data_IF_534230785704
#
_entry.id   IF_534230785704
#
_cell.length_a   1.000
_cell.length_b   1.000
_cell.length_c   1.000
_cell.angle_alpha   90.00
_cell.angle_beta   90.00
_cell.angle_gamma   90.00
#
_symmetry.space_group_name_H-M   'P 1'
#
loop_
_entity.id
_entity.type
_entity.pdbx_description
1 polymer ?
#
# COMPACT_ATOMS: atom_id res chain seq x y z
N UNK A 1 15.97 -13.16 -16.78
CA UNK A 1 15.13 -12.05 -16.37
C UNK A 1 13.48 -12.42 -15.66
N UNK A 2 13.27 -11.93 -15.07
CA UNK A 2 11.87 -12.40 -14.64
C UNK A 2 10.36 -12.09 -15.36
N UNK A 3 9.79 -12.65 -15.96
CA UNK A 3 9.08 -12.40 -16.70
C UNK A 3 7.75 -11.65 -15.78
N UNK A 4 7.35 -10.77 -16.23
CA UNK A 4 6.32 -9.69 -15.57
C UNK A 4 5.10 -9.53 -16.29
N UNK A 5 3.70 -10.00 -15.87
CA UNK A 5 2.53 -9.92 -16.60
C UNK A 5 1.85 -8.56 -15.36
N UNK A 6 1.07 -7.57 -16.05
CA UNK A 6 0.23 -6.68 -15.06
C UNK A 6 -1.09 -6.58 -15.52
N UNK A 7 -1.94 -7.14 -14.63
CA UNK A 7 -3.56 -6.90 -14.91
C UNK A 7 -4.24 -5.86 -14.72
N UNK A 8 -4.67 -4.55 -15.05
CA UNK A 8 -5.03 -3.10 -14.47
C UNK A 8 -4.40 -2.78 -14.90
N UNK A 9 -3.30 -2.28 -15.54
CA UNK A 9 -2.58 -1.05 -16.73
C UNK A 9 -2.97 0.17 -16.82
N UNK A 10 -4.04 0.80 -16.52
CA UNK A 10 -4.72 1.99 -16.99
C UNK A 10 -4.87 2.71 -15.79
N UNK A 11 -4.91 2.38 -14.36
CA UNK A 11 -5.36 3.25 -13.09
C UNK A 11 -3.97 3.76 -12.45
N UNK A 12 -4.07 4.64 -11.72
CA UNK A 12 -2.76 5.27 -11.61
C UNK A 12 -1.61 4.61 -10.79
N UNK A 13 -2.13 3.26 -9.90
CA UNK A 13 -1.40 2.88 -9.56
C UNK A 13 -0.46 1.51 -10.49
N UNK A 14 -1.71 1.40 -11.53
CA UNK A 14 -1.07 0.43 -12.78
C UNK A 14 0.14 1.35 -13.33
N UNK A 15 0.11 2.81 -13.80
CA UNK A 15 0.79 3.03 -14.72
C UNK A 15 2.23 3.78 -13.80
N UNK A 16 1.47 3.40 -12.63
CA UNK A 16 3.03 4.22 -11.40
C UNK A 16 4.21 2.53 -11.46
N UNK A 17 3.32 1.73 -11.31
CA UNK A 17 4.09 0.08 -11.69
C UNK A 17 4.73 0.21 -12.48
N UNK A 18 4.41 0.34 -13.82
CA UNK A 18 5.05 0.64 -15.29
C UNK A 18 5.79 0.87 -15.45
N UNK A 19 5.71 2.58 -15.10
CA UNK A 19 7.60 3.47 -14.49
C UNK A 19 8.08 2.66 -13.69
N UNK A 20 8.03 1.87 -12.56
CA UNK A 20 8.51 1.41 -11.88
C UNK A 20 9.45 0.24 -12.40
N UNK A 21 8.64 -0.77 -12.98
CA UNK A 21 9.39 -2.32 -13.94
C UNK A 21 9.86 -1.84 -15.22
N UNK A 22 10.01 -0.85 -16.30
CA UNK A 22 10.17 -0.44 -17.19
C UNK A 22 11.56 -0.06 -17.51
N UNK A 23 12.21 0.27 -15.58
CA UNK A 23 13.54 0.62 -15.38
C UNK A 23 13.87 -0.20 -14.64
N UNK A 24 13.74 -1.20 -14.46
CA UNK A 24 13.66 -2.58 -13.59
C UNK A 24 15.23 -3.14 -14.16
N UNK A 25 16.02 -3.23 -13.81
CA UNK A 25 16.99 -4.50 -14.54
C UNK A 25 16.90 -5.67 -14.92
N UNK A 26 16.03 -6.25 -13.84
CA UNK A 26 15.64 -7.81 -14.03
C UNK A 26 14.32 -8.11 -14.53
N UNK A 27 13.53 -7.01 -14.48
CA UNK A 27 12.33 -7.18 -15.43
C UNK A 27 12.33 -7.01 -17.07
N UNK A 28 11.50 -8.23 -17.35
CA UNK A 28 11.17 -8.72 -18.58
C UNK A 28 9.66 -8.23 -18.85
N UNK A 29 8.67 -7.05 -19.20
CA UNK A 29 7.49 -6.46 -19.03
C UNK A 29 6.93 -7.69 -20.27
N UNK A 30 5.54 -8.15 -20.34
CA UNK A 30 5.21 -9.46 -21.37
C UNK A 30 4.30 -9.03 -21.12
N UNK A 31 3.04 -8.57 -20.55
CA UNK A 31 1.53 -8.34 -20.92
C UNK A 31 1.12 -7.41 -19.63
N UNK A 32 0.24 -6.21 -20.50
CA UNK A 32 -0.39 -5.64 -19.86
C UNK A 32 -1.94 -5.81 -20.32
N UNK A 33 -2.54 -5.97 -19.07
CA UNK A 33 -4.07 -6.06 -19.52
C UNK A 33 -5.03 -5.08 -19.27
N UNK A 34 -5.75 -4.58 -20.57
CA UNK A 34 -7.11 -3.93 -20.32
C UNK A 34 -8.54 -4.18 -21.04
N UNK A 35 -9.26 -4.10 -20.36
CA UNK A 35 -10.46 -4.70 -20.92
C UNK A 35 -11.35 -3.57 -22.45
N UNK A 36 -10.99 -2.50 -21.70
CA UNK A 36 -11.63 -1.15 -23.13
C UNK A 36 -10.39 -1.13 -24.16
N UNK A 37 -9.38 -0.78 -23.51
CA UNK A 37 -7.97 -0.08 -23.96
C UNK A 37 -7.33 -1.24 -25.10
N UNK A 38 -7.96 -2.52 -25.04
CA UNK A 38 -7.28 -3.39 -25.45
C UNK A 38 -6.80 -3.19 -27.34
N UNK A 39 -5.22 -3.15 -27.50
CA UNK A 39 -4.56 -3.12 -28.97
C UNK A 39 -4.40 -1.69 -28.95
N UNK A 40 -4.74 -0.55 -27.89
CA UNK A 40 -3.92 0.31 -27.61
C UNK A 40 -2.58 0.44 -26.69
N UNK A 41 -1.70 0.87 -27.73
CA UNK A 41 -0.41 1.06 -27.48
C UNK A 41 -0.03 1.99 -26.14
N UNK A 42 0.50 0.93 -24.76
CA UNK A 42 0.80 1.53 -23.58
C UNK A 42 1.51 3.18 -23.76
N UNK A 43 2.01 3.30 -25.02
CA UNK A 43 2.52 4.51 -24.98
C UNK A 43 1.89 5.78 -25.45
N UNK A 44 0.94 5.48 -25.95
CA UNK A 44 -0.47 6.62 -26.59
C UNK A 44 -1.10 6.85 -25.18
N UNK A 45 -1.53 6.28 -24.05
CA UNK A 45 -2.06 6.43 -23.09
C UNK A 45 -1.49 7.23 -22.14
N UNK A 46 0.38 6.59 -22.31
CA UNK A 46 1.36 7.17 -20.82
C UNK A 46 2.08 7.78 -21.78
N UNK A 47 2.38 8.84 -22.53
CA UNK A 47 3.30 9.39 -23.02
C UNK A 47 4.80 9.38 -22.67
N UNK A 48 4.94 9.47 -21.04
CA UNK A 48 5.87 9.32 -20.10
C UNK A 48 6.39 7.71 -20.75
N UNK A 49 5.86 6.96 -20.77
CA UNK A 49 6.37 5.70 -21.14
C UNK A 49 6.86 5.01 -22.64
N UNK A 50 6.51 6.05 -23.80
CA UNK A 50 7.30 6.05 -24.84
C UNK A 50 8.71 6.09 -24.71
N UNK A 51 9.40 4.98 -25.60
CA UNK A 51 10.68 4.31 -25.66
C UNK A 51 10.95 3.22 -24.24
N UNK A 52 10.45 3.16 -23.80
CA UNK A 52 10.63 2.21 -22.45
C UNK A 52 9.61 1.02 -22.16
N UNK A 53 8.06 1.19 -22.97
CA UNK A 53 7.53 0.35 -22.67
C UNK A 53 6.35 0.45 -23.98
N UNK A 54 6.69 -0.63 -25.16
CA UNK A 54 6.71 -0.42 -26.66
C UNK A 54 5.15 -1.99 -26.91
N UNK A 55 4.63 -2.48 -25.49
CA UNK A 55 3.51 -3.06 -25.28
C UNK A 55 2.41 -2.38 -25.75
N UNK A 56 0.95 -3.45 -26.40
CA UNK A 56 0.02 -2.58 -26.40
C UNK A 56 -0.89 -3.66 -25.29
N UNK A 57 -1.83 -2.76 -25.03
CA UNK A 57 -2.87 -3.19 -24.00
C UNK A 57 -3.81 -4.83 -24.84
N UNK A 58 -3.45 -5.77 -23.98
CA UNK A 58 -4.04 -7.22 -24.44
C UNK A 58 -5.52 -7.18 -23.44
N UNK A 59 -6.18 -7.94 -24.20
CA UNK A 59 -7.76 -8.15 -23.69
C UNK A 59 -7.23 -9.51 -22.35
N UNK A 60 -7.94 -9.49 -21.58
CA UNK A 60 -7.63 -10.27 -20.13
C UNK A 60 -7.81 -11.89 -20.77
N UNK A 61 -8.93 -11.71 -21.50
CA UNK A 61 -8.89 -13.13 -22.28
C UNK A 61 -8.46 -13.84 -23.29
N UNK A 62 -7.62 -12.73 -23.44
CA UNK A 62 -5.96 -12.99 -24.73
C UNK A 62 -4.98 -13.03 -24.04
N UNK A 63 -4.98 -12.68 -22.64
CA UNK A 63 -3.52 -12.78 -22.03
C UNK A 63 -2.88 -13.95 -21.46
N UNK A 64 -2.04 -14.25 -22.13
CA UNK A 64 -1.44 -15.25 -21.45
C UNK A 64 -0.82 -15.32 -20.35
N UNK A 65 -1.11 -15.10 -19.16
CA UNK A 65 -0.63 -14.98 -18.13
C UNK A 65 0.00 -15.93 -17.52
N UNK A 66 -0.25 -17.40 -17.55
CA UNK A 66 0.49 -18.65 -17.21
C UNK A 66 1.97 -18.54 -18.01
N UNK A 67 2.18 -18.04 -18.57
CA UNK A 67 3.91 -18.02 -19.27
C UNK A 67 4.60 -16.93 -18.36
N UNK A 68 3.82 -16.29 -17.63
CA UNK A 68 4.77 -15.26 -16.54
C UNK A 68 5.29 -16.06 -15.38
N UNK A 69 6.30 -15.42 -14.65
CA UNK A 69 7.13 -15.95 -13.49
C UNK A 69 6.07 -14.52 -12.60
N UNK A 70 5.79 -13.88 -12.87
CA UNK A 70 4.88 -13.06 -11.60
C UNK A 70 4.11 -12.32 -12.40
N UNK A 71 2.86 -12.50 -11.62
CA UNK A 71 1.43 -11.42 -11.90
C UNK A 71 0.93 -10.19 -11.31
N UNK A 72 1.26 -9.12 -11.37
CA UNK A 72 0.55 -8.24 -10.23
C UNK A 72 -0.76 -7.62 -11.28
N UNK A 73 -1.66 -7.43 -9.78
CA UNK A 73 -3.13 -7.06 -10.21
C UNK A 73 -3.45 -6.10 -9.50
N UNK A 74 -3.17 -4.89 -10.61
CA UNK A 74 -3.52 -3.29 -9.73
C UNK A 74 -5.11 -3.02 -10.30
N UNK A 75 -6.27 -3.99 -10.11
CA UNK A 75 -7.68 -3.74 -10.17
C UNK A 75 -8.61 -3.48 -9.32
N UNK A 76 -9.74 -3.01 -9.96
CA UNK A 76 -10.77 -3.15 -8.73
C UNK A 76 -10.79 -4.22 -8.19
N UNK A 77 -11.12 -4.12 -6.22
CA UNK A 77 -11.47 -5.35 -5.96
C UNK A 77 -12.54 -6.17 -6.22
N UNK A 78 -12.10 -7.67 -6.44
CA UNK A 78 -13.17 -8.64 -6.91
C UNK A 78 -12.60 -9.20 -7.74
N UNK A 79 -11.11 -9.03 -8.26
CA UNK A 79 -11.24 -9.45 -9.79
C UNK A 79 -9.84 -10.60 -9.95
N UNK A 80 -8.51 -9.91 -8.90
CA UNK A 80 -7.95 -11.08 -8.30
C UNK A 80 -8.10 -11.89 -7.69
N UNK A 81 -9.45 -12.20 -7.03
CA UNK A 81 -9.84 -13.36 -6.32
C UNK A 81 -10.92 -14.19 -7.27
N UNK A 82 -10.57 -13.80 -8.09
CA UNK A 82 -10.74 -14.85 -9.62
C UNK A 82 -9.87 -15.76 -10.43
N UNK A 83 -9.22 -14.47 -10.44
CA UNK A 83 -7.81 -15.19 -11.42
C UNK A 83 -7.10 -15.76 -10.63
N UNK A 84 -6.90 -15.18 -9.60
CA UNK A 84 -5.28 -16.22 -8.63
C UNK A 84 -5.59 -17.59 -8.30
N UNK A 85 -6.77 -17.96 -8.47
CA UNK A 85 -6.52 -19.21 -8.32
C UNK A 85 -5.76 -20.24 -9.42
N UNK A 86 -5.90 -19.91 -11.19
CA UNK A 86 -5.70 -20.49 -12.03
C UNK A 86 -3.71 -20.22 -11.80
N UNK A 87 -4.01 -18.63 -11.71
CA UNK A 87 -2.69 -18.64 -11.64
C UNK A 87 -1.44 -19.24 -10.58
N UNK A 88 -1.74 -19.84 -9.19
CA UNK A 88 -1.11 -20.43 -8.51
C UNK A 88 -1.16 -21.86 -9.01
N UNK A 89 -2.36 -21.90 -9.15
CA UNK A 89 -1.82 -24.18 -10.17
C UNK A 89 -0.74 -24.03 -11.33
N UNK A 90 -0.84 -22.83 -12.17
CA UNK A 90 0.30 -22.68 -13.30
C UNK A 90 1.47 -22.12 -12.78
N UNK A 91 2.29 -22.57 -11.32
CA UNK A 91 3.50 -22.18 -10.71
C UNK A 91 3.45 -20.56 -10.90
N UNK A 92 2.73 -19.64 -11.54
CA UNK A 92 3.03 -18.07 -11.48
C UNK A 92 2.42 -17.32 -9.82
N UNK A 93 3.84 -16.63 -9.36
CA UNK A 93 3.80 -15.95 -8.21
C UNK A 93 2.65 -14.82 -8.66
N UNK A 94 1.62 -14.60 -7.36
CA UNK A 94 1.34 -13.32 -7.86
C UNK A 94 1.51 -12.23 -6.44
N UNK A 95 1.16 -10.83 -6.93
CA UNK A 95 1.04 -9.57 -5.93
C UNK A 95 -0.26 -8.82 -6.36
N UNK A 96 -0.86 -9.25 -5.59
CA UNK A 96 -2.14 -8.11 -5.48
C UNK A 96 -2.16 -6.83 -4.68
N UNK A 97 -2.65 -5.77 -5.45
CA UNK A 97 -2.58 -4.42 -5.03
C UNK A 97 -3.86 -4.19 -4.93
N UNK A 98 -5.21 -5.19 -5.17
CA UNK A 98 -6.10 -4.24 -4.72
C UNK A 98 -6.09 -5.21 -2.89
N UNK A 99 -7.79 -5.43 -2.41
CA UNK A 99 -7.82 -6.13 -1.48
C UNK A 99 -8.33 -7.02 -0.81
N UNK A 100 -8.33 -7.97 -2.18
CA UNK A 100 -8.86 -9.42 -2.04
C UNK A 100 -8.55 -10.14 -1.11
N UNK A 101 -7.20 -9.87 -0.63
CA UNK A 101 -6.54 -11.14 0.17
C UNK A 101 -5.58 -10.22 1.59
N UNK A 102 -5.79 -9.05 1.63
CA UNK A 102 -5.57 -8.59 2.72
C UNK A 102 -6.16 -8.40 3.97
N UNK A 103 -7.38 -8.62 4.55
CA UNK A 103 -8.13 -8.59 5.42
C UNK A 103 -8.22 -10.59 5.79
N UNK A 104 -7.55 -11.20 6.79
CA UNK A 104 -7.63 -12.55 7.20
C UNK A 104 -9.05 -13.36 7.25
N UNK A 105 -10.19 -12.63 7.97
CA UNK A 105 -11.47 -12.59 8.09
C UNK A 105 -11.96 -12.56 7.33
N UNK A 106 -12.66 -13.66 6.58
CA UNK A 106 -13.09 -13.88 5.34
C UNK A 106 -14.86 -13.15 5.70
N UNK A 107 -15.58 -12.96 6.99
CA UNK A 107 -16.62 -12.26 6.78
C UNK A 107 -16.74 -10.79 7.38
N UNK A 108 -15.13 -10.73 7.65
CA UNK A 108 -15.18 -9.12 8.22
C UNK A 108 -14.91 -8.50 6.39
N UNK A 109 -14.19 -9.11 5.77
CA UNK A 109 -13.53 -8.51 4.51
C UNK A 109 -15.24 -8.63 3.51
N UNK A 110 -15.79 -9.55 3.73
CA UNK A 110 -17.26 -9.50 2.88
C UNK A 110 -18.30 -8.52 3.52
N UNK A 111 -18.00 -8.36 4.78
CA UNK A 111 -18.80 -6.95 5.04
C UNK A 111 -18.79 -5.80 4.44
N UNK A 112 -16.97 -5.46 4.27
CA UNK A 112 -16.56 -4.31 4.14
C UNK A 112 -16.47 -3.79 2.57
N UNK A 113 -16.38 -5.37 1.97
CA UNK A 113 -16.29 -4.89 0.27
C UNK A 113 -17.44 -4.73 -0.25
N UNK A 114 -18.65 -5.72 0.65
CA UNK A 114 -20.08 -5.90 -0.18
C UNK A 114 -20.21 -6.93 -1.00
N UNK A 115 -19.28 -7.59 -1.21
CA UNK A 115 -19.55 -9.36 -2.39
C UNK A 115 -19.11 -10.59 -1.70
N UNK A 116 -19.53 -11.45 -2.20
CA UNK A 116 -18.80 -12.51 -1.79
C UNK A 116 -17.17 -12.82 -1.89
N UNK A 117 -16.71 -13.75 -1.27
CA UNK A 117 -15.30 -13.85 -1.90
C UNK A 117 -15.36 -14.84 -2.58
N UNK A 118 -14.33 -15.18 -3.79
CA UNK A 118 -14.72 -16.07 -5.01
C UNK A 118 -13.50 -17.08 -4.20
N UNK A 119 -12.49 -16.93 -3.69
CA UNK A 119 -11.28 -18.02 -3.04
C UNK A 119 -10.78 -18.11 -1.72
N UNK A 120 -11.59 -18.20 -0.29
CA UNK A 120 -11.82 -17.61 0.55
C UNK A 120 -10.45 -18.53 0.94
N UNK A 121 -10.41 -19.96 0.87
CA UNK A 121 -9.14 -20.64 1.11
C UNK A 121 -7.53 -19.71 1.02
N UNK A 122 -7.70 -19.02 -0.02
CA UNK A 122 -6.04 -18.41 -0.23
C UNK A 122 -6.36 -17.25 0.76
N UNK A 123 -6.78 -16.80 1.21
CA UNK A 123 -6.60 -15.88 2.46
C UNK A 123 -6.23 -16.37 3.57
N UNK A 124 -5.99 -17.42 3.91
CA UNK A 124 -4.67 -17.60 4.76
C UNK A 124 -3.51 -17.90 4.56
N UNK A 125 -3.32 -18.47 2.47
CA UNK A 125 -2.22 -18.37 2.50
C UNK A 125 -1.61 -16.94 2.06
N UNK A 126 -2.18 -16.17 1.61
CA UNK A 126 -2.11 -14.79 1.23
C UNK A 126 -0.82 -14.36 2.42
N UNK A 127 0.46 -13.51 1.94
CA UNK A 127 1.59 -13.18 2.89
C UNK A 127 0.76 -11.86 2.67
N UNK A 128 0.78 -10.58 3.77
CA UNK A 128 0.85 -9.28 3.74
C UNK A 128 1.76 -8.68 3.97
N UNK A 129 1.78 -7.98 2.70
CA UNK A 129 3.45 -7.56 2.04
C UNK A 129 3.23 -6.15 2.27
N UNK A 130 3.80 -6.44 3.65
CA UNK A 130 4.27 -5.10 4.45
C UNK A 130 5.89 -5.76 5.05
N UNK A 131 7.06 -5.33 4.10
CA UNK A 131 8.57 -5.66 3.91
C UNK A 131 9.28 -5.42 5.56
N UNK A 132 9.11 -4.99 6.27
CA UNK A 132 8.87 -3.79 7.47
C UNK A 132 8.81 -4.92 8.20
N UNK A 133 7.96 -6.17 8.17
CA UNK A 133 7.02 -6.15 9.26
C UNK A 133 7.30 -8.35 8.68
N UNK A 134 6.94 -8.79 7.36
CA UNK A 134 6.98 -9.95 7.12
C UNK A 134 8.26 -10.13 5.66
N UNK A 135 9.25 -10.00 5.80
CA UNK A 135 10.02 -9.54 5.13
C UNK A 135 10.64 -11.11 4.72
N UNK A 136 10.48 -11.95 5.45
CA UNK A 136 10.52 -13.91 5.84
C UNK A 136 9.76 -14.51 4.87
N UNK A 137 8.47 -14.22 5.19
CA UNK A 137 7.47 -14.79 4.49
C UNK A 137 7.06 -14.22 3.51
N UNK A 138 7.39 -12.82 2.93
CA UNK A 138 7.45 -12.54 1.60
C UNK A 138 8.21 -13.34 0.68
N UNK A 139 9.23 -13.46 0.99
CA UNK A 139 10.64 -14.43 0.43
C UNK A 139 9.74 -16.05 -0.14
N UNK A 140 8.85 -16.01 0.59
CA UNK A 140 8.93 -18.06 0.44
C UNK A 140 7.26 -17.68 -0.28
N UNK A 141 6.66 -16.19 -0.56
CA UNK A 141 5.17 -16.66 -0.97
C UNK A 141 5.04 -16.73 -1.96
N UNK A 142 4.04 -17.46 -2.75
CA UNK A 142 3.40 -17.19 -3.67
C UNK A 142 2.27 -16.31 -3.91
N UNK A 143 1.80 -15.80 -2.53
CA UNK A 143 0.61 -15.09 -3.12
C UNK A 143 0.78 -13.61 -1.95
N UNK A 144 0.88 -12.77 -2.67
CA UNK A 144 1.56 -11.61 -1.78
C UNK A 144 -0.09 -10.18 -2.11
N UNK A 145 -0.63 -9.90 -0.64
CA UNK A 145 -1.68 -9.40 -0.57
C UNK A 145 -0.90 -7.65 -0.05
N UNK A 146 -0.33 -6.62 -1.17
CA UNK A 146 0.23 -5.49 -0.85
C UNK A 146 -0.52 -4.33 0.06
N UNK A 147 -0.13 -4.12 0.50
CA UNK A 147 -0.95 -2.56 1.90
C UNK A 147 -1.61 -2.12 0.90
N UNK A 148 -2.57 -1.87 1.59
CA UNK A 148 -3.11 -0.28 1.67
C UNK A 148 -2.43 1.14 1.92
N UNK A 149 -1.97 1.92 1.10
CA UNK A 149 -1.12 3.24 1.18
C UNK A 149 -1.87 4.05 2.56
N UNK A 150 -2.66 3.57 3.35
CA UNK A 150 -3.07 4.05 4.68
C UNK A 150 -2.61 3.36 5.91
N UNK A 151 -3.22 1.87 5.71
CA UNK A 151 -2.21 0.80 6.18
C UNK A 151 -0.62 0.79 6.59
N UNK A 152 -0.16 1.80 5.37
CA UNK A 152 1.01 1.12 5.31
C UNK A 152 1.54 2.40 6.19
N UNK A 153 1.30 3.64 6.37
CA UNK A 153 2.00 4.68 7.11
C UNK A 153 1.57 4.52 8.46
N UNK A 154 0.22 3.82 8.72
CA UNK A 154 -0.57 4.56 10.44
C UNK A 154 0.20 2.98 10.73
N UNK A 155 0.65 1.94 10.08
CA UNK A 155 1.64 0.38 10.67
C UNK A 155 2.68 1.02 10.69
N UNK A 156 3.12 1.49 9.99
CA UNK A 156 4.97 1.70 9.93
C UNK A 156 5.13 2.92 11.34
N UNK A 157 3.96 3.86 11.35
CA UNK A 157 4.14 4.54 12.58
C UNK A 157 4.43 4.47 14.29
N UNK A 158 3.15 3.16 14.33
CA UNK A 158 2.97 2.52 15.51
C UNK A 158 3.86 1.50 15.98
N UNK A 159 3.97 0.15 14.76
CA UNK A 159 4.28 -0.53 15.02
C UNK A 159 5.68 -1.00 16.65
N UNK A 160 6.32 0.10 16.26
CA UNK A 160 7.44 0.01 17.19
C UNK A 160 6.74 0.11 18.43
N UNK A 161 6.14 0.95 18.89
CA UNK A 161 5.41 1.65 19.97
C UNK A 161 4.87 -0.04 20.74
N UNK A 162 3.70 -0.32 20.05
CA UNK A 162 3.09 -1.45 20.26
C UNK A 162 3.88 -2.90 20.38
N UNK A 163 4.85 -3.18 19.87
CA UNK A 163 5.87 -3.96 19.96
C UNK A 163 6.50 -3.89 21.21
N UNK A 164 6.85 -2.87 21.23
CA UNK A 164 7.30 -2.40 22.84
C UNK A 164 6.55 -2.49 23.90
N UNK A 165 5.55 -2.37 24.07
CA UNK A 165 4.35 -2.30 24.81
C UNK A 165 4.58 -0.56 25.72
N UNK A 166 4.81 0.35 25.16
CA UNK A 166 5.39 1.39 25.60
C UNK A 166 3.47 2.41 25.61
N UNK A 167 2.55 1.88 24.93
CA UNK A 167 1.53 2.90 24.68
C UNK A 167 -0.02 2.19 24.88
N UNK A 168 -0.78 2.81 25.40
CA UNK A 168 -1.87 2.69 25.82
C UNK A 168 -2.55 2.62 24.38
N UNK A 169 -3.18 0.79 24.29
CA UNK A 169 -3.33 0.21 22.90
C UNK A 169 -5.02 0.21 22.97
N UNK A 170 -5.60 0.67 23.74
CA UNK A 170 -7.13 1.04 23.69
C UNK A 170 -7.83 2.78 22.93
N UNK A 171 -6.94 3.54 23.03
CA UNK A 171 -6.88 5.22 22.32
C UNK A 171 -5.52 5.22 21.41
N UNK A 172 -5.53 4.72 20.16
CA UNK A 172 -4.73 5.20 19.14
C UNK A 172 -5.41 5.67 18.12
N UNK A 173 -5.29 6.98 17.83
CA UNK A 173 -5.68 8.25 16.90
C UNK A 173 -4.67 8.40 15.56
N UNK A 174 -4.98 8.14 14.79
CA UNK A 174 -4.57 7.99 13.13
C UNK A 174 -5.58 9.31 12.15
N UNK A 175 -5.04 10.51 12.13
CA UNK A 175 -5.76 11.65 11.42
C UNK A 175 -4.86 11.40 10.15
N UNK A 176 -5.29 11.07 9.34
CA UNK A 176 -4.33 11.10 7.88
C UNK A 176 -4.92 11.89 6.57
N UNK A 177 -4.23 12.94 6.45
CA UNK A 177 -4.36 13.71 5.08
C UNK A 177 -3.59 13.17 3.60
N UNK A 178 -4.65 13.00 2.64
CA UNK A 178 -4.15 12.19 1.41
C UNK A 178 -4.39 13.11 0.27
N UNK A 179 -3.37 13.12 -0.57
CA UNK A 179 -3.64 13.53 -2.16
C UNK A 179 -4.80 12.88 -2.83
N UNK A 180 -5.42 13.45 -3.68
CA UNK A 180 -6.65 13.08 -4.42
C UNK A 180 -6.53 11.63 -5.73
N UNK A 181 -5.09 11.33 -5.47
CA UNK A 181 -5.09 10.50 -6.68
C UNK A 181 -5.25 9.10 -5.71
N UNK A 182 -5.19 9.24 -4.15
CA UNK A 182 -5.77 7.55 -3.69
C UNK A 182 -7.09 7.35 -3.73
N UNK A 183 -7.35 8.32 -4.46
CA UNK A 183 -9.55 8.26 -4.90
C UNK A 183 -9.28 6.99 -6.27
N UNK A 184 -8.45 7.28 -7.20
CA UNK A 184 -7.98 6.36 -8.31
C UNK A 184 -8.29 7.36 -9.56
N UNK A 185 -8.36 6.95 -10.41
CA UNK A 185 -8.73 7.48 -11.28
C UNK A 185 -9.86 7.38 -12.29
N UNK A 186 -11.11 7.09 -11.56
CA UNK A 186 -12.23 7.18 -11.74
C UNK A 186 -12.96 8.74 -12.08
N UNK A 187 -13.73 9.01 -12.97
CA UNK A 187 -14.27 10.44 -13.15
C UNK A 187 -15.63 10.44 -12.30
N UNK A 188 -15.32 10.98 -10.93
CA UNK A 188 -16.16 11.09 -9.95
C UNK A 188 -16.08 12.83 -10.05
N UNK A 189 -17.18 13.19 -9.46
CA UNK A 189 -17.18 14.63 -9.47
C UNK A 189 -16.51 15.55 -7.91
N UNK A 190 -16.07 14.58 -6.96
CA UNK A 190 -15.28 14.97 -5.92
C UNK A 190 -13.81 14.60 -6.08
N UNK A 191 -13.44 14.49 -6.96
CA UNK A 191 -12.40 13.94 -7.47
C UNK A 191 -11.65 14.95 -8.64
N UNK A 192 -12.86 16.02 -9.18
CA UNK A 192 -12.42 16.84 -10.50
C UNK A 192 -11.96 18.12 -10.13
N UNK A 193 -10.92 18.70 -10.52
CA UNK A 193 -10.18 19.74 -9.93
C UNK A 193 -10.85 20.67 -9.33
N UNK A 194 -12.02 21.08 -9.63
CA UNK A 194 -12.83 22.51 -9.68
C UNK A 194 -13.65 22.17 -8.64
N UNK A 195 -13.40 20.60 -7.83
CA UNK A 195 -14.24 20.68 -6.53
C UNK A 195 -13.34 19.77 -5.44
N UNK A 196 -11.60 19.54 -5.99
CA UNK A 196 -10.59 18.75 -4.77
C UNK A 196 -9.75 20.08 -4.97
N UNK A 197 -9.49 21.23 -5.98
CA UNK A 197 -8.77 22.32 -5.42
C UNK A 197 -9.29 23.20 -4.76
N UNK A 198 -8.27 23.42 -3.52
CA UNK A 198 -8.61 24.57 -2.75
C UNK A 198 -9.64 23.86 -1.45
N UNK A 199 -10.16 22.56 -1.76
CA UNK A 199 -10.54 22.04 -0.79
C UNK A 199 -9.91 20.60 0.25
N UNK A 200 -10.75 20.85 1.83
CA UNK A 200 -9.76 19.80 2.50
C UNK A 200 -11.08 19.50 3.05
N UNK A 201 -10.87 18.22 3.17
CA UNK A 201 -12.33 17.46 3.87
C UNK A 201 -12.31 16.16 4.17
N UNK A 202 -12.54 15.60 5.63
CA UNK A 202 -12.60 14.72 6.59
C UNK A 202 -13.69 13.71 5.27
N UNK A 203 -13.57 12.48 5.18
CA UNK A 203 -14.58 11.62 4.43
C UNK A 203 -14.56 9.94 5.25
N UNK A 204 -15.96 9.27 5.19
CA UNK A 204 -15.57 7.91 5.72
C UNK A 204 -15.39 8.12 7.49
N UNK A 205 -15.33 9.05 7.75
CA UNK A 205 -15.11 8.81 9.38
C UNK A 205 -16.01 8.14 10.11
N UNK A 206 -16.85 7.37 9.94
CA UNK A 206 -17.66 6.38 10.48
C UNK A 206 -17.19 5.31 10.05
N UNK A 207 -16.91 4.80 9.12
CA UNK A 207 -16.05 3.44 8.99
C UNK A 207 -15.47 3.86 7.30
N UNK A 208 -14.23 3.40 7.25
CA UNK A 208 -12.98 3.38 6.01
C UNK A 208 -12.32 1.63 5.73
N UNK A 209 -12.71 1.60 4.64
CA UNK A 209 -12.33 -0.20 4.13
C UNK A 209 -11.13 -0.25 4.70
N UNK A 210 -9.78 0.78 5.00
CA UNK A 210 -8.79 0.27 5.57
C UNK A 210 -8.65 0.35 6.63
N UNK A 211 -9.48 0.90 7.61
CA UNK A 211 -9.33 -0.07 8.89
C UNK A 211 -9.66 -0.78 9.93
N UNK A 212 -10.44 -1.85 8.99
CA UNK A 212 -10.07 -3.26 9.32
C UNK A 212 -8.84 -3.56 9.14
N UNK A 213 -8.12 -3.57 7.90
CA UNK A 213 -6.42 -3.69 7.70
C UNK A 213 -5.90 -3.19 8.83
N UNK A 214 -5.86 -1.85 9.10
CA UNK A 214 -5.20 -1.25 9.69
C UNK A 214 -4.93 -2.17 11.28
N UNK A 215 -6.32 -2.41 11.70
CA UNK A 215 -6.32 -2.65 13.14
C UNK A 215 -5.92 -4.26 13.39
N UNK A 216 -5.98 -4.80 12.05
CA UNK A 216 -5.31 -6.20 12.14
C UNK A 216 -3.85 -6.11 12.20
N UNK A 217 -3.11 -5.55 11.56
CA UNK A 217 -1.66 -5.09 11.23
C UNK A 217 -1.10 -4.31 12.85
N UNK A 218 -2.07 -3.58 13.39
CA UNK A 218 -1.96 -3.16 14.69
C UNK A 218 -1.75 -4.13 15.97
N UNK A 219 -3.07 -4.77 15.92
CA UNK A 219 -3.60 -6.31 16.76
C UNK A 219 -2.29 -7.25 16.54
N UNK A 220 -1.82 -7.45 15.14
CA UNK A 220 -0.55 -8.16 15.31
C UNK A 220 0.41 -7.64 16.05
N UNK A 221 1.14 -6.53 15.87
CA UNK A 221 2.16 -6.06 16.65
C UNK A 221 1.93 -6.12 18.27
N UNK A 222 0.99 -5.78 18.77
CA UNK A 222 0.46 -5.75 20.07
C UNK A 222 0.28 -6.80 20.49
N UNK A 223 0.30 -8.36 19.78
CA UNK A 223 -0.52 -8.92 20.28
C UNK A 223 -2.00 -9.53 20.96
N UNK A 224 -2.24 -8.50 20.65
CA UNK A 224 -4.19 -8.03 21.66
C UNK A 224 -4.79 -7.14 20.37
N UNK A 225 -5.80 -7.28 20.66
CA UNK A 225 -6.55 -5.91 20.11
C UNK A 225 -6.15 -4.67 20.23
N UNK A 226 -6.68 -3.89 19.41
CA UNK A 226 -6.34 -2.15 19.36
C UNK A 226 -7.26 -1.28 19.69
N UNK A 227 -7.34 -0.30 20.34
CA UNK A 227 -8.86 0.53 19.88
C UNK A 227 -8.24 1.66 18.86
N UNK A 228 -8.70 1.92 17.61
CA UNK A 228 -8.06 3.49 16.85
C UNK A 228 -9.63 4.17 16.35
N UNK A 229 -8.78 5.05 16.55
CA UNK A 229 -9.51 6.06 15.96
C UNK A 229 -9.25 6.87 14.54
N UNK A 230 -9.58 6.12 13.34
CA UNK A 230 -9.08 6.34 11.97
C UNK A 230 -9.57 7.75 11.51
N UNK A 231 -9.02 8.86 10.87
CA UNK A 231 -10.26 10.19 10.43
C UNK A 231 -8.97 10.20 8.92
N UNK A 232 -9.66 9.57 8.20
CA UNK A 232 -8.89 9.99 6.59
C UNK A 232 -9.63 11.48 6.24
N UNK A 233 -8.53 11.79 5.58
CA UNK A 233 -8.68 13.55 4.77
C UNK A 233 -8.28 13.11 3.30
N UNK A 234 -9.33 14.34 2.15
CA UNK A 234 -8.79 14.64 1.26
C UNK A 234 -8.25 15.98 1.42
N UNK A 235 -7.06 16.25 0.38
CA UNK A 235 -6.32 17.04 0.71
C UNK A 235 -6.45 17.51 -1.29
N UNK A 236 -5.87 19.16 -1.31
CA UNK A 236 -6.11 19.86 -2.93
C UNK A 236 -4.39 19.57 -3.19
N UNK A 237 -3.71 18.18 -3.22
CA UNK A 237 -2.69 17.72 -3.53
C UNK A 237 -2.58 16.44 -4.41
N UNK A 238 -2.32 15.75 -5.27
CA UNK A 238 -1.85 15.19 -6.05
C UNK A 238 -1.74 13.97 -5.41
N UNK A 239 -0.33 13.70 -4.44
CA UNK A 239 0.14 12.50 -4.31
C UNK A 239 0.33 13.06 -2.94
N UNK A 240 0.62 11.82 -1.88
CA UNK A 240 0.97 12.06 -0.79
C UNK A 240 -0.06 11.66 0.74
N UNK A 241 0.60 11.02 1.57
CA UNK A 241 -0.24 11.20 2.25
C UNK A 241 0.71 11.34 3.74
N UNK A 242 0.25 12.42 4.59
CA UNK A 242 0.77 12.49 5.91
C UNK A 242 0.33 12.02 7.22
N UNK A 243 0.33 10.96 7.89
CA UNK A 243 -0.05 10.79 8.74
C UNK A 243 0.51 11.35 10.12
N UNK A 244 -0.76 12.21 10.96
CA UNK A 244 -0.39 12.70 12.00
C UNK A 244 -0.66 11.69 13.19
N UNK A 245 -0.22 10.77 13.88
CA UNK A 245 -0.49 9.50 14.75
C UNK A 245 -0.36 9.98 16.05
N UNK A 246 -1.73 10.13 16.94
CA UNK A 246 -1.38 10.06 18.26
C UNK A 246 -1.15 8.87 19.76
N UNK A 247 -0.49 9.05 20.06
CA UNK A 247 -0.36 7.40 21.00
C UNK A 247 -0.36 8.31 22.78
N UNK A 248 -1.04 7.32 23.42
CA UNK A 248 -0.52 8.04 24.86
C UNK A 248 0.43 6.89 25.46
N UNK A 249 1.84 7.65 26.09
CA UNK A 249 2.92 7.02 26.43
C UNK A 249 2.63 6.14 28.09
N UNK A 250 2.70 5.15 28.43
CA UNK A 250 2.55 4.24 29.70
C UNK A 250 3.80 4.13 30.34
N UNK A 251 4.59 4.67 29.65
CA UNK A 251 6.34 4.06 29.94
C UNK A 251 7.41 4.62 29.30
N UNK A 252 7.98 5.14 30.39
CA UNK A 252 9.26 6.38 29.76
C UNK A 252 10.08 5.47 28.85
N UNK A 253 10.89 5.85 27.62
CA UNK A 253 11.60 5.19 27.16
C UNK A 253 12.35 6.13 26.15
N UNK A 254 13.52 5.56 25.62
CA UNK A 254 13.85 6.99 24.57
C UNK A 254 13.66 6.26 22.84
N UNK A 255 12.78 7.13 23.24
CA UNK A 255 11.91 6.73 21.78
C UNK A 255 12.06 6.93 20.24
N UNK A 256 12.95 7.82 20.22
CA UNK A 256 14.32 8.24 18.78
C UNK A 256 15.01 6.78 18.68
N UNK A 257 15.52 6.70 19.77
CA UNK A 257 16.79 4.91 19.52
C UNK A 257 15.91 4.27 19.33
N UNK A 258 14.63 3.72 20.01
CA UNK A 258 13.60 2.39 19.76
C UNK A 258 13.59 2.80 18.34
N UNK A 259 12.56 3.65 17.36
CA UNK A 259 12.54 3.94 16.26
C UNK A 259 13.74 3.82 15.35
N UNK A 260 15.16 4.34 15.66
CA UNK A 260 16.49 3.98 14.54
C UNK A 260 16.65 2.60 14.64
N UNK A 261 16.61 1.75 16.04
CA UNK A 261 16.65 0.65 16.44
C UNK A 261 15.99 -0.39 15.31
N UNK A 262 14.54 -0.24 15.31
CA UNK A 262 13.52 -0.91 14.78
C UNK A 262 13.90 -0.89 13.09
N UNK A 263 13.73 0.24 12.73
CA UNK A 263 13.92 0.51 11.22
C UNK A 263 15.38 0.44 10.76
N UNK A 264 16.71 0.21 11.29
CA UNK A 264 18.09 0.36 11.26
C UNK A 264 18.37 -0.83 9.58
N UNK A 265 17.99 -1.29 9.73
CA UNK A 265 17.84 -2.37 8.47
C UNK A 265 16.56 -2.67 7.01
N UNK A 266 16.03 -1.60 7.66
CA UNK A 266 15.04 -1.19 6.72
C UNK A 266 15.21 -0.13 5.75
N UNK A 267 15.55 -0.14 4.21
CA UNK A 267 16.20 0.81 3.96
C UNK A 267 14.79 2.01 2.82
N UNK A 268 14.02 1.34 2.84
CA UNK A 268 12.73 2.38 2.98
C UNK A 268 11.70 2.70 3.90
N UNK A 269 12.36 2.93 5.11
CA UNK A 269 11.83 3.55 6.12
C UNK A 269 13.26 4.43 6.78
N UNK A 270 12.66 5.74 7.11
CA UNK A 270 14.08 6.87 7.40
C UNK A 270 13.42 7.48 8.81
N UNK A 271 13.40 7.04 9.60
CA UNK A 271 13.53 7.78 10.93
C UNK A 271 14.25 8.83 10.64
N UNK A 272 13.82 10.48 11.05
CA UNK A 272 14.33 11.52 10.63
C UNK A 272 14.90 11.74 11.78
N UNK A 273 15.91 12.69 11.97
CA UNK A 273 16.39 13.38 13.12
C UNK A 273 15.64 13.57 13.76
N UNK A 274 15.50 14.23 15.24
CA UNK A 274 14.63 14.70 16.29
C UNK A 274 14.53 15.90 15.88
N UNK A 275 13.44 16.30 16.50
CA UNK A 275 12.74 18.12 16.00
C UNK A 275 12.58 18.12 14.41
N UNK A 276 12.91 16.99 13.46
CA UNK A 276 12.49 17.00 11.95
C UNK A 276 10.99 16.73 12.19
N UNK A 277 10.37 17.54 10.82
CA UNK A 277 9.15 17.83 10.50
C UNK A 277 8.77 17.09 8.52
N UNK A 278 9.05 15.93 8.49
CA UNK A 278 8.84 15.28 7.27
C UNK A 278 7.74 15.89 6.64
N UNK A 279 7.85 16.17 5.14
CA UNK A 279 6.71 16.89 4.35
C UNK A 279 6.29 15.87 3.05
N UNK A 280 5.54 15.80 2.32
CA UNK A 280 4.95 14.67 0.81
C UNK A 280 6.01 15.22 -0.02
N UNK A 281 6.22 16.57 -0.28
CA UNK A 281 6.78 16.96 -1.14
C UNK A 281 8.49 16.34 -1.43
N UNK A 282 9.04 15.97 0.04
CA UNK A 282 10.26 14.95 0.06
C UNK A 282 9.69 13.36 -0.26
N UNK A 283 8.99 12.81 -0.42
CA UNK A 283 8.80 11.72 -0.51
C UNK A 283 8.02 11.46 -2.12
N UNK A 284 7.58 12.61 -2.59
CA UNK A 284 7.06 12.49 -3.93
C UNK A 284 7.62 11.57 -5.00
N UNK A 285 7.16 10.18 -5.53
CA UNK A 285 7.79 9.88 -6.29
C UNK A 285 8.87 8.70 -5.82
N UNK A 286 9.36 8.40 -4.37
CA UNK A 286 10.22 7.80 -3.44
C UNK A 286 9.27 6.47 -3.28
N UNK A 287 10.36 5.52 -2.81
CA UNK A 287 9.42 4.20 -1.96
C UNK A 287 9.88 4.46 -0.38
N UNK A 288 10.13 5.41 -0.12
CA UNK A 288 10.13 5.40 1.47
C UNK A 288 8.82 6.14 2.16
N UNK A 289 9.03 5.80 3.55
CA UNK A 289 8.35 6.09 4.77
C UNK A 289 9.22 6.77 5.04
N UNK A 290 8.91 8.14 5.78
CA UNK A 290 9.54 8.90 6.62
C UNK A 290 9.28 9.42 8.05
N UNK A 291 9.55 9.22 8.69
CA UNK A 291 8.72 8.65 10.37
C UNK A 291 9.59 10.19 11.21
N UNK A 292 8.64 10.80 11.83
CA UNK A 292 9.37 11.83 13.22
C UNK A 292 8.54 11.99 14.54
N UNK A 293 9.35 12.09 15.62
CA UNK A 293 8.51 11.93 16.57
C UNK A 293 8.69 13.14 17.33
N UNK A 294 7.64 13.17 17.81
CA UNK A 294 7.55 14.93 19.07
C UNK A 294 6.63 14.42 20.17
N UNK A 295 7.52 15.12 21.25
CA UNK A 295 6.24 14.61 22.53
C UNK A 295 5.96 16.55 23.02
N UNK A 296 4.88 17.05 22.37
CA UNK A 296 4.52 18.22 22.92
C UNK A 296 4.56 18.55 24.53
N UNK A 297 5.72 19.84 24.63
CA UNK A 297 5.53 20.13 25.71
C UNK A 297 6.03 18.85 27.17
N UNK A 298 6.75 17.97 26.87
CA UNK A 298 7.06 17.09 27.46
C UNK A 298 6.37 16.00 28.09
N UNK A 299 4.65 16.27 27.67
CA UNK A 299 3.73 15.44 28.28
C UNK A 299 3.59 14.13 27.55
N UNK A 300 2.28 13.54 28.45
CA UNK A 300 2.89 12.02 27.72
C UNK A 300 1.72 11.58 26.38
N UNK A 301 1.93 12.76 25.94
CA UNK A 301 1.09 12.49 24.18
C UNK A 301 2.36 12.32 23.66
N UNK A 302 2.27 11.47 22.58
CA UNK A 302 3.19 11.29 21.54
C UNK A 302 2.97 11.30 20.46
N UNK A 303 3.62 12.45 19.30
CA UNK A 303 3.18 12.73 17.94
C UNK A 303 3.85 12.21 17.27
N UNK A 304 3.20 11.20 16.33
CA UNK A 304 4.00 10.50 15.05
C UNK A 304 3.85 11.07 13.94
N UNK A 305 4.99 11.55 13.07
CA UNK A 305 4.58 12.21 11.43
C UNK A 305 4.86 10.86 10.75
N UNK A 306 4.23 10.64 9.98
CA UNK A 306 4.45 9.30 9.01
C UNK A 306 3.77 9.84 7.80
N UNK A 307 5.03 9.84 6.77
CA UNK A 307 4.78 10.19 5.63
C UNK A 307 5.64 9.72 4.33
N UNK A 308 4.34 9.20 3.60
CA UNK A 308 4.67 8.70 2.55
C UNK A 308 4.45 8.77 0.61
N UNK A 309 4.61 8.65 -0.15
CA UNK A 309 3.82 8.62 -1.55
C UNK A 309 2.84 7.55 -1.63
N UNK A 310 1.39 7.83 -1.84
CA UNK A 310 0.32 7.13 -1.64
C UNK A 310 0.25 6.11 -3.13
N UNK A 311 0.91 6.62 -3.90
CA UNK A 311 1.27 5.37 -5.27
C UNK A 311 2.62 4.63 -5.48
N UNK A 312 3.81 5.04 -4.60
CA UNK A 312 4.52 4.28 -4.25
C UNK A 312 5.30 3.71 -3.43
N UNK A 313 5.32 4.22 -2.38
CA UNK A 313 5.40 3.15 -0.92
C UNK A 313 4.30 2.76 -0.38
N UNK A 314 3.34 3.45 -0.79
CA UNK A 314 1.79 3.05 -0.32
C UNK A 314 0.84 2.28 -1.53
N UNK A 315 1.67 1.85 -2.61
CA UNK A 315 0.87 1.07 -3.92
C UNK A 315 2.14 0.62 -4.26
N UNK A 316 2.76 0.89 -5.99
CA UNK A 316 3.40 0.27 -6.68
C UNK A 316 4.49 0.17 -6.47
N UNK A 317 5.48 1.19 -5.94
CA UNK A 317 7.14 0.96 -5.21
C UNK A 317 7.07 -0.46 -4.32
N UNK A 318 5.92 -0.20 -3.13
CA UNK A 318 5.98 -1.46 -2.17
C UNK A 318 5.71 -2.62 -2.68
N UNK A 319 4.55 -2.72 -3.85
CA UNK A 319 5.10 -3.91 -4.54
C UNK A 319 5.98 -4.39 -5.16
N UNK A 320 7.17 -3.75 -6.07
CA UNK A 320 8.16 -4.17 -6.60
C UNK A 320 8.99 -4.72 -5.08
N UNK A 321 9.34 -3.69 -3.93
CA UNK A 321 9.81 -4.07 -3.06
C UNK A 321 9.68 -5.35 -2.91
N UNK A 322 8.08 -5.79 -2.85
CA UNK A 322 7.63 -7.23 -2.66
C UNK A 322 8.11 -8.41 -3.52
N UNK A 323 8.30 -7.97 -5.13
CA UNK A 323 8.24 -8.72 -5.69
C UNK A 323 10.45 -8.90 -5.56
N UNK A 324 10.92 -7.71 -5.21
CA UNK A 324 12.37 -8.10 -5.54
C UNK A 324 12.81 -9.47 -4.00
N UNK A 325 11.98 -9.17 -2.96
CA UNK A 325 12.45 -9.72 -1.91
C UNK A 325 11.64 -10.70 -2.43
N UNK A 326 10.35 -11.43 -2.92
CA UNK A 326 9.99 -12.81 -3.61
C UNK A 326 11.41 -13.74 -4.54
N UNK A 327 12.16 -12.68 -5.39
CA UNK A 327 12.82 -13.45 -6.13
C UNK A 327 14.56 -13.01 -6.02
N UNK A 328 14.93 -12.60 -5.21
CA UNK A 328 16.55 -12.22 -4.24
C UNK A 328 16.83 -10.92 -5.10
#
# INVERSE_FOLDING_TARGET
MIKVGVVGGTGYTGVELLRLLALHPKVDLRVITSRIDAGMPVSQMFPSLRGYVELAFTHPDQAQLSDCDLVFFATPNGIAMQEVPALLKADVRVIDLAADFRIQDVALWEKWYGIKHACPQLITQAVYGLPEVNRAEIRQARLVANPGCYPTAVQLGFIPLLEAGLVAHNNLIADVKSGVSGAGRRAEIGALLAEAGDNFKAYNVAGHRHLPEIKQGLARAAGHDVGLTFVPHLTPMIRGIHATLYAHIEREAELQALYEQRYKDEPFVDVMPAGSHPETRSVRGANVCRIALHRPQQGNMLVILSVIDNLVKGAAGQAVQNMNIMFG
#
